data_IF_509813912250
#
_entry.id   IF_509813912250
#
_cell.length_a   1.000
_cell.length_b   1.000
_cell.length_c   1.000
_cell.angle_alpha   90.00
_cell.angle_beta   90.00
_cell.angle_gamma   90.00
#
_symmetry.space_group_name_H-M   'P 1'
#
loop_
_entity.id
_entity.type
_entity.pdbx_description
1 polymer ?
#
# COMPACT_ATOMS: atom_id res chain seq x y z
N UNK A 1 -11.42 -27.09 -17.02
CA UNK A 1 -12.55 -26.40 -16.09
C UNK A 1 -12.64 -24.38 -16.34
N UNK A 2 -13.98 -23.83 -16.72
CA UNK A 2 -13.90 -22.51 -16.73
C UNK A 2 -14.29 -21.93 -15.32
N UNK A 3 -13.17 -21.29 -15.06
CA UNK A 3 -13.26 -20.57 -13.89
C UNK A 3 -14.36 -19.07 -13.37
N UNK A 4 -15.31 -19.71 -12.86
CA UNK A 4 -16.26 -18.54 -12.44
C UNK A 4 -15.39 -17.04 -12.16
N UNK A 5 -15.30 -16.06 -12.55
CA UNK A 5 -15.13 -14.72 -12.84
C UNK A 5 -13.08 -14.81 -13.35
N UNK A 6 -13.18 -15.14 -13.56
CA UNK A 6 -11.15 -15.55 -14.10
C UNK A 6 -11.16 -14.32 -14.93
N UNK A 7 -12.08 -13.48 -15.49
CA UNK A 7 -12.03 -12.41 -16.55
C UNK A 7 -11.62 -11.15 -15.47
N UNK A 8 -12.50 -11.04 -14.46
CA UNK A 8 -12.43 -10.08 -13.21
C UNK A 8 -11.32 -10.41 -12.74
N UNK A 9 -10.36 -11.33 -12.41
CA UNK A 9 -9.19 -11.88 -11.77
C UNK A 9 -8.04 -11.40 -12.92
N UNK A 10 -8.32 -11.72 -13.69
CA UNK A 10 -7.23 -10.69 -14.56
C UNK A 10 -6.99 -9.15 -14.87
N UNK A 11 -8.30 -8.95 -15.35
CA UNK A 11 -8.71 -7.87 -14.77
C UNK A 11 -8.16 -6.72 -13.61
N UNK A 12 -8.08 -7.38 -12.58
CA UNK A 12 -8.02 -6.79 -11.33
C UNK A 12 -6.11 -7.14 -11.34
N UNK A 13 -6.02 -8.30 -11.58
CA UNK A 13 -4.16 -8.31 -11.70
C UNK A 13 -3.82 -7.22 -12.14
N UNK A 14 -3.98 -6.92 -13.88
CA UNK A 14 -3.67 -6.26 -14.29
C UNK A 14 -4.09 -4.25 -13.76
N UNK A 15 -4.88 -4.14 -12.88
CA UNK A 15 -4.83 -2.95 -12.58
C UNK A 15 -3.93 -2.79 -11.39
N UNK A 16 -3.75 -3.96 -10.57
CA UNK A 16 -2.65 -4.00 -9.48
C UNK A 16 -1.19 -3.89 -9.91
N UNK A 17 -0.67 -4.39 -11.06
CA UNK A 17 0.68 -4.25 -12.06
C UNK A 17 0.35 -2.76 -12.61
N UNK A 18 -0.51 -2.28 -12.95
CA UNK A 18 -0.43 -0.85 -13.65
C UNK A 18 -0.56 0.12 -12.50
N UNK A 19 -1.14 0.11 -11.17
CA UNK A 19 -0.65 0.80 -10.28
C UNK A 19 0.43 0.52 -9.14
N UNK A 20 1.12 -0.80 -9.36
CA UNK A 20 2.28 -1.14 -8.39
C UNK A 20 3.48 0.48 -9.63
N UNK A 21 3.23 -0.26 -11.27
CA UNK A 21 4.03 0.15 -12.19
C UNK A 21 4.33 1.90 -11.72
N UNK A 22 3.16 2.79 -11.68
CA UNK A 22 2.51 3.96 -11.60
C UNK A 22 3.62 4.26 -10.41
N UNK A 23 2.72 3.42 -8.80
CA UNK A 23 3.30 4.09 -7.70
C UNK A 23 5.08 3.89 -7.41
N UNK A 24 5.54 3.32 -8.71
CA UNK A 24 7.10 3.05 -8.42
C UNK A 24 7.77 4.09 -9.29
N UNK A 25 7.03 4.78 -10.35
CA UNK A 25 7.71 5.70 -11.35
C UNK A 25 7.81 6.94 -10.18
N UNK A 26 6.43 7.59 -9.81
CA UNK A 26 6.05 8.54 -8.31
C UNK A 26 7.52 8.49 -7.73
N UNK A 27 7.45 7.30 -7.12
CA UNK A 27 9.05 7.28 -6.15
C UNK A 27 10.10 7.54 -6.87
N UNK A 28 10.35 6.98 -7.72
CA UNK A 28 11.55 7.00 -8.67
C UNK A 28 11.55 8.93 -8.87
N UNK A 29 10.86 9.31 -9.17
CA UNK A 29 10.83 10.99 -9.74
C UNK A 29 11.44 11.98 -8.61
N UNK A 30 11.74 11.10 -7.74
CA UNK A 30 11.73 12.28 -6.39
C UNK A 30 12.65 12.78 -6.53
N UNK A 31 13.88 11.85 -6.14
CA UNK A 31 15.31 12.20 -6.27
C UNK A 31 15.32 12.85 -7.52
N UNK A 32 14.92 12.21 -8.99
CA UNK A 32 15.18 12.88 -9.37
C UNK A 32 14.93 14.73 -9.89
N UNK A 33 13.66 14.99 -9.00
CA UNK A 33 13.80 16.20 -8.39
C UNK A 33 14.44 16.85 -7.30
N UNK A 34 15.08 16.21 -6.60
CA UNK A 34 16.45 16.96 -6.19
C UNK A 34 15.86 16.61 -4.28
N UNK A 35 14.81 16.11 -4.40
CA UNK A 35 14.50 15.45 -2.71
C UNK A 35 14.95 14.36 -2.54
N UNK A 36 15.34 14.47 -1.04
CA UNK A 36 16.13 13.30 -0.37
C UNK A 36 14.67 12.72 0.22
N UNK A 37 15.10 11.09 -0.52
CA UNK A 37 13.75 10.19 0.12
C UNK A 37 14.03 9.94 1.83
N UNK A 38 13.11 9.88 2.85
CA UNK A 38 13.56 10.23 4.26
C UNK A 38 13.20 8.37 4.32
N UNK A 39 13.34 8.30 5.58
CA UNK A 39 13.21 6.68 6.00
C UNK A 39 11.48 6.64 5.78
N UNK A 40 10.31 6.66 5.99
CA UNK A 40 9.08 7.08 6.08
C UNK A 40 8.69 6.69 4.73
N UNK A 41 9.34 7.62 3.60
CA UNK A 41 8.84 7.41 1.80
C UNK A 41 9.73 5.92 1.24
N UNK A 42 10.68 5.40 1.98
CA UNK A 42 11.06 4.00 1.53
C UNK A 42 10.40 2.92 2.42
N UNK A 43 9.54 3.18 3.97
CA UNK A 43 8.92 2.39 4.08
C UNK A 43 7.50 1.97 4.01
N UNK A 44 7.33 3.31 3.21
CA UNK A 44 5.64 2.73 2.50
C UNK A 44 5.83 2.34 1.08
N UNK A 45 6.91 3.06 0.45
CA UNK A 45 7.13 2.58 -1.00
C UNK A 45 7.42 1.20 -0.97
N UNK A 46 8.16 0.12 -0.20
CA UNK A 46 8.11 -0.66 0.31
C UNK A 46 6.85 -2.05 1.10
N UNK A 47 6.23 -1.38 1.52
CA UNK A 47 5.06 -1.82 1.95
C UNK A 47 4.01 -1.92 1.22
N UNK A 48 3.77 -0.77 0.06
CA UNK A 48 2.66 -0.58 -0.81
C UNK A 48 3.24 -1.69 -2.23
N UNK A 49 4.29 -1.88 -2.40
CA UNK A 49 4.16 -2.83 -3.20
C UNK A 49 4.64 -3.75 -2.59
N UNK A 50 4.98 -4.74 -1.24
CA UNK A 50 4.58 -6.04 -0.94
C UNK A 50 2.87 -6.10 -0.78
N UNK A 51 2.43 -5.37 -0.57
CA UNK A 51 1.19 -5.71 -0.20
C UNK A 51 0.10 -5.54 -1.79
N UNK A 52 1.04 -4.67 -2.69
CA UNK A 52 0.43 -4.96 -4.83
C UNK A 52 0.92 -6.33 -4.71
N UNK A 53 1.65 -6.87 -4.43
CA UNK A 53 2.24 -8.42 -5.04
C UNK A 53 1.62 -9.58 -4.34
N UNK A 54 1.48 -8.82 -2.89
CA UNK A 54 0.32 -10.36 -2.46
C UNK A 54 -0.96 -10.44 -3.24
N UNK A 55 -1.42 -9.39 -3.17
CA UNK A 55 -2.80 -9.00 -3.75
C UNK A 55 -2.86 -10.02 -5.67
N UNK A 56 -1.52 -9.22 -6.28
CA UNK A 56 -1.59 -10.22 -7.42
C UNK A 56 -1.12 -11.31 -7.62
N UNK A 57 -0.37 -11.76 -6.72
CA UNK A 57 -0.38 -13.21 -6.53
C UNK A 57 -1.66 -13.97 -6.69
N UNK A 58 -2.38 -13.31 -5.11
CA UNK A 58 -3.58 -14.16 -5.13
C UNK A 58 -5.01 -14.09 -5.79
N UNK A 59 -4.83 -12.87 -7.38
CA UNK A 59 -5.00 -12.65 -8.25
C UNK A 59 -5.22 -14.03 -9.30
N UNK A 60 -4.14 -14.45 -9.45
CA UNK A 60 -3.79 -15.47 -10.23
C UNK A 60 -3.51 -16.70 -9.91
N UNK A 61 -3.64 -16.81 -8.74
CA UNK A 61 -3.73 -18.28 -8.05
C UNK A 61 -4.99 -19.22 -8.04
N UNK A 62 -6.21 -19.00 -8.45
CA UNK A 62 -7.29 -19.45 -8.82
C UNK A 62 -7.00 -19.86 -10.35
N UNK A 63 -6.13 -19.23 -11.41
CA UNK A 63 -6.02 -20.12 -12.48
C UNK A 63 -4.79 -20.63 -12.96
N UNK A 64 -4.08 -20.97 -11.55
CA UNK A 64 -3.19 -21.34 -11.34
C UNK A 64 -3.52 -22.79 -10.87
N UNK A 65 -4.61 -23.00 -9.86
CA UNK A 65 -4.58 -24.21 -9.40
C UNK A 65 -5.82 -24.62 -10.63
N UNK A 66 -6.41 -24.20 -11.20
CA UNK A 66 -7.80 -24.63 -12.00
C UNK A 66 -6.66 -25.69 -13.06
N UNK A 67 -5.66 -24.87 -13.60
CA UNK A 67 -4.82 -26.36 -14.19
C UNK A 67 -4.36 -27.92 -13.79
N UNK A 68 -4.40 -27.73 -12.52
CA UNK A 68 -4.29 -29.06 -11.96
C UNK A 68 -6.22 -29.67 -11.72
N UNK A 69 -7.23 -29.40 -12.48
CA UNK A 69 -8.27 -29.85 -12.50
C UNK A 69 -9.03 -30.22 -11.15
N UNK A 70 -8.23 -29.59 -10.08
CA UNK A 70 -8.75 -29.59 -8.66
C UNK A 70 -10.14 -29.14 -8.80
N UNK A 71 -11.14 -29.74 -7.73
CA UNK A 71 -12.56 -29.28 -7.62
C UNK A 71 -12.56 -28.02 -7.20
N UNK A 72 -13.71 -27.17 -7.48
CA UNK A 72 -14.12 -26.45 -6.97
C UNK A 72 -13.50 -25.73 -5.55
N UNK A 73 -14.28 -26.85 -4.85
CA UNK A 73 -14.72 -26.33 -3.37
C UNK A 73 -13.28 -26.70 -3.17
N UNK A 74 -12.36 -27.07 -3.10
CA UNK A 74 -10.95 -27.12 -2.48
C UNK A 74 -10.00 -25.69 -3.15
N UNK A 75 -10.45 -25.87 -4.69
CA UNK A 75 -9.41 -24.19 -5.27
C UNK A 75 -10.20 -23.19 -4.71
N UNK A 76 -11.30 -23.21 -4.56
CA UNK A 76 -11.08 -21.48 -3.85
C UNK A 76 -10.82 -21.63 -2.34
N UNK A 77 -11.25 -22.87 -1.57
CA UNK A 77 -10.63 -22.76 0.00
C UNK A 77 -8.90 -22.72 0.01
N UNK A 78 -8.07 -23.06 -0.89
CA UNK A 78 -6.68 -23.45 -1.33
C UNK A 78 -6.02 -22.17 -1.30
N UNK A 79 -7.02 -21.54 -2.19
CA UNK A 79 -7.07 -20.00 -2.42
C UNK A 79 -7.10 -18.69 -1.56
N UNK A 80 -7.82 -18.88 -0.52
CA UNK A 80 -8.25 -18.07 0.34
C UNK A 80 -7.14 -18.36 1.26
N UNK A 81 -6.67 -19.57 1.91
CA UNK A 81 -6.32 -19.48 3.07
C UNK A 81 -4.72 -19.26 2.30
N UNK A 82 -4.03 -19.05 0.99
CA UNK A 82 -2.87 -18.70 0.96
C UNK A 82 -2.96 -17.02 0.44
N UNK A 83 -4.10 -16.48 0.22
CA UNK A 83 -3.90 -15.05 0.10
C UNK A 83 -4.20 -14.45 1.61
N UNK A 84 -5.15 -14.94 2.50
CA UNK A 84 -5.66 -14.68 4.11
C UNK A 84 -4.17 -15.03 4.41
N UNK A 85 -3.52 -16.13 4.87
CA UNK A 85 -2.21 -15.80 5.50
C UNK A 85 -1.47 -14.79 5.35
N UNK A 86 -0.25 -14.34 4.30
CA UNK A 86 0.14 -13.43 4.37
C UNK A 86 -0.27 -12.07 4.13
N UNK A 87 -1.50 -11.78 3.96
CA UNK A 87 -2.26 -10.64 3.86
C UNK A 87 -2.81 -10.24 5.33
N UNK A 88 -2.91 -11.42 6.51
CA UNK A 88 -3.14 -10.73 7.83
C UNK A 88 -1.89 -10.29 8.85
N UNK A 89 -1.28 -11.86 7.94
CA UNK A 89 0.43 -11.18 8.63
C UNK A 89 0.97 -9.75 8.21
N UNK A 90 0.79 -9.60 7.28
CA UNK A 90 1.18 -7.66 6.95
C UNK A 90 0.38 -7.10 7.32
N UNK A 91 -0.79 -6.95 7.48
CA UNK A 91 -1.87 -6.25 8.22
C UNK A 91 -1.47 -5.84 9.71
N UNK A 92 -1.50 -7.19 10.36
CA UNK A 92 -1.50 -7.28 11.88
C UNK A 92 0.36 -6.83 12.22
N UNK A 93 1.33 -6.54 11.44
CA UNK A 93 2.14 -6.75 12.19
C UNK A 93 2.69 -5.15 11.70
N UNK A 94 1.98 -4.81 10.49
CA UNK A 94 2.25 -3.03 10.29
C UNK A 94 2.25 -2.48 11.34
N UNK A 95 1.66 -2.07 12.40
CA UNK A 95 1.62 -0.94 13.59
C UNK A 95 3.01 -1.17 13.83
N UNK A 96 3.82 -2.85 14.23
CA UNK A 96 4.71 -3.18 14.76
C UNK A 96 6.24 -2.59 14.08
N UNK A 97 6.10 -2.78 12.69
CA UNK A 97 6.76 -2.50 11.98
C UNK A 97 7.35 -1.05 11.57
N UNK A 98 5.94 -0.50 11.04
CA UNK A 98 6.16 1.14 11.09
C UNK A 98 6.99 1.78 12.21
N UNK A 99 6.50 1.75 13.62
CA UNK A 99 6.94 1.57 14.97
C UNK A 99 8.64 1.49 14.68
N UNK A 100 9.17 0.75 14.42
CA UNK A 100 10.54 0.10 14.53
C UNK A 100 11.07 1.28 13.37
N UNK A 101 10.39 1.34 12.21
CA UNK A 101 11.36 2.11 11.44
C UNK A 101 11.12 3.83 11.35
N UNK A 102 10.03 4.29 12.15
CA UNK A 102 9.57 5.57 12.18
C UNK A 102 9.36 6.04 13.44
N UNK A 103 9.57 5.27 14.41
CA UNK A 103 9.53 5.26 15.90
C UNK A 103 8.39 5.86 16.36
N UNK A 104 7.36 6.49 15.31
CA UNK A 104 6.04 6.72 15.69
C UNK A 104 4.73 5.38 15.02
N UNK A 105 3.72 5.24 15.97
CA UNK A 105 2.42 4.05 15.50
C UNK A 105 1.95 4.80 14.08
N UNK A 106 1.23 4.12 12.85
CA UNK A 106 0.19 4.76 12.67
C UNK A 106 -0.57 5.52 13.15
N UNK A 107 -1.12 6.40 11.82
CA UNK A 107 -2.45 8.03 12.85
C UNK A 107 -3.35 6.84 12.75
N UNK A 108 -4.41 7.16 13.66
CA UNK A 108 -5.53 6.10 14.08
C UNK A 108 -6.29 5.99 12.73
N UNK A 109 -6.51 6.78 11.65
CA UNK A 109 -6.97 6.63 10.67
C UNK A 109 -6.89 5.34 10.26
N UNK A 110 -5.30 5.86 9.65
CA UNK A 110 -4.69 5.00 8.69
C UNK A 110 -4.71 3.08 9.61
N UNK A 111 -4.39 3.31 10.87
CA UNK A 111 -4.77 2.00 11.79
C UNK A 111 -6.21 1.38 11.66
N UNK A 112 -6.97 1.97 11.68
CA UNK A 112 -8.50 1.65 11.25
C UNK A 112 -8.62 0.90 10.03
N UNK A 113 -8.30 1.88 8.90
CA UNK A 113 -8.51 1.86 7.33
C UNK A 113 -7.75 0.30 7.17
N UNK A 114 -6.18 0.09 7.57
CA UNK A 114 -5.72 -0.99 7.34
C UNK A 114 -5.77 -2.19 7.72
N UNK A 115 -5.23 -1.92 9.40
CA UNK A 115 -5.41 -3.23 10.10
C UNK A 115 -7.06 -3.53 10.23
N UNK A 116 -7.83 -2.81 10.94
CA UNK A 116 -9.01 -3.31 11.86
C UNK A 116 -9.97 -3.84 10.50
N UNK A 117 -10.86 -2.46 9.43
CA UNK A 117 -10.77 -3.00 8.50
C UNK A 117 -10.17 -4.00 7.33
N UNK A 118 -9.32 -3.82 7.19
CA UNK A 118 -8.88 -4.87 6.10
C UNK A 118 -8.80 -6.37 6.73
N UNK A 119 -8.24 -6.32 7.89
CA UNK A 119 -8.22 -8.04 8.56
C UNK A 119 -9.66 -8.43 8.46
N UNK A 120 -10.61 -7.21 9.27
CA UNK A 120 -11.85 -8.00 9.02
C UNK A 120 -12.54 -8.33 7.62
N UNK A 121 -11.98 -7.75 6.75
CA UNK A 121 -12.87 -8.13 5.38
C UNK A 121 -11.79 -9.09 4.86
N UNK A 122 -10.43 -9.63 5.38
CA UNK A 122 -9.58 -11.14 5.28
C UNK A 122 -10.11 -12.12 6.22
N UNK A 123 -10.48 -11.59 6.95
CA UNK A 123 -11.12 -12.74 8.33
C UNK A 123 -12.72 -13.00 7.64
N UNK A 124 -13.55 -12.23 7.33
CA UNK A 124 -15.10 -12.47 6.67
C UNK A 124 -15.02 -13.47 5.69
N UNK A 125 -13.70 -13.35 4.18
CA UNK A 125 -13.76 -13.83 3.56
C UNK A 125 -13.34 -15.20 3.95
N UNK A 126 -12.62 -15.69 4.32
CA UNK A 126 -11.77 -16.60 4.56
C UNK A 126 -12.43 -17.54 5.57
N UNK A 127 -13.61 -17.23 6.57
CA UNK A 127 -14.97 -17.77 7.07
C UNK A 127 -16.08 -18.23 5.93
N UNK A 128 -16.28 -17.17 5.31
CA UNK A 128 -16.77 -17.78 4.08
C UNK A 128 -16.44 -18.89 3.10
N UNK A 129 -15.29 -18.36 2.63
CA UNK A 129 -14.41 -19.33 2.03
C UNK A 129 -14.33 -21.05 2.11
N UNK A 130 -13.85 -20.94 3.59
CA UNK A 130 -14.02 -22.01 4.06
C UNK A 130 -15.20 -22.98 4.56
N UNK A 131 -15.97 -22.30 4.86
CA UNK A 131 -17.76 -23.11 4.72
C UNK A 131 -18.16 -23.81 3.72
N UNK A 132 -17.72 -23.69 2.03
CA UNK A 132 -17.99 -24.00 1.40
C UNK A 132 -19.21 -23.42 0.53
N UNK A 133 -19.47 -22.19 1.08
CA UNK A 133 -20.60 -21.66 0.70
C UNK A 133 -20.61 -21.19 -1.23
N UNK A 134 -22.01 -21.29 -1.59
CA UNK A 134 -21.86 -21.02 -3.32
C UNK A 134 -21.39 -20.01 -4.11
N UNK A 135 -20.69 -19.27 -3.21
CA UNK A 135 -20.63 -17.93 -4.29
C UNK A 135 -19.06 -17.46 -3.49
N UNK A 136 -18.10 -18.88 -3.07
CA UNK A 136 -17.18 -18.42 -3.07
C UNK A 136 -16.11 -17.80 -3.52
N UNK A 137 -16.34 -17.77 -5.06
CA UNK A 137 -15.42 -17.22 -6.03
C UNK A 137 -15.81 -15.67 -5.98
N UNK A 138 -17.47 -15.09 -5.38
CA UNK A 138 -17.50 -13.81 -5.56
C UNK A 138 -16.93 -13.12 -3.87
N UNK A 139 -16.99 -14.08 -3.39
CA UNK A 139 -16.45 -13.94 -1.61
C UNK A 139 -14.95 -13.42 -2.04
N UNK A 140 -14.52 -14.29 -2.71
CA UNK A 140 -12.81 -13.95 -2.83
C UNK A 140 -12.45 -12.95 -3.82
N UNK A 141 -13.19 -12.74 -4.74
CA UNK A 141 -13.14 -11.77 -5.57
C UNK A 141 -13.54 -10.52 -4.87
N UNK A 142 -14.58 -9.89 -4.33
CA UNK A 142 -14.59 -9.10 -3.65
C UNK A 142 -13.68 -8.50 -2.79
N UNK A 143 -13.24 -9.23 -1.85
CA UNK A 143 -11.92 -9.14 -0.64
C UNK A 143 -11.26 -8.55 -1.43
N UNK A 144 -10.26 -9.54 -2.48
CA UNK A 144 -9.49 -9.22 -3.30
C UNK A 144 -9.72 -7.30 -3.56
N UNK A 145 -10.86 -6.85 -4.23
CA UNK A 145 -11.13 -5.83 -4.48
C UNK A 145 -10.91 -4.49 -3.36
N UNK A 146 -11.72 -4.86 -2.50
CA UNK A 146 -11.87 -3.85 -1.05
C UNK A 146 -10.54 -3.96 -0.75
N UNK A 147 -9.56 -4.91 -0.45
CA UNK A 147 -8.27 -4.77 -0.23
C UNK A 147 -7.10 -4.08 -1.29
N UNK A 148 -7.65 -4.16 -2.37
CA UNK A 148 -6.90 -3.44 -3.55
C UNK A 148 -7.39 -2.21 -3.07
N UNK A 149 -8.31 -1.38 -2.92
CA UNK A 149 -9.08 0.30 -2.98
C UNK A 149 -8.38 0.34 -1.71
N UNK A 150 -8.43 -0.86 -0.30
CA UNK A 150 -7.77 0.08 1.05
C UNK A 150 -5.95 0.32 0.72
N UNK A 151 -5.55 -0.40 -0.42
CA UNK A 151 -3.82 -0.27 -0.46
C UNK A 151 -4.11 1.68 -1.30
N UNK A 152 -4.95 1.36 -2.34
CA UNK A 152 -4.54 2.46 -3.17
C UNK A 152 -5.07 3.56 -2.09
N UNK A 153 -6.06 3.89 -1.60
CA UNK A 153 -6.36 4.82 -0.68
C UNK A 153 -5.47 4.98 0.49
N UNK A 154 -4.76 4.05 1.19
CA UNK A 154 -3.39 4.33 1.81
C UNK A 154 -2.28 4.98 1.31
N UNK A 155 -2.65 4.28 -0.25
CA UNK A 155 -1.15 5.28 -1.00
C UNK A 155 -1.12 6.81 -1.33
N UNK A 156 -2.47 7.17 -1.37
CA UNK A 156 -2.71 8.67 -1.80
C UNK A 156 -2.79 9.45 0.04
N UNK A 157 -3.51 8.60 0.97
CA UNK A 157 -2.85 9.33 2.35
C UNK A 157 -1.01 9.37 1.81
N UNK A 158 -0.58 8.63 2.18
CA UNK A 158 0.99 8.37 2.00
C UNK A 158 1.56 9.42 1.56
N UNK A 159 0.93 9.76 -0.49
CA UNK A 159 1.26 11.26 -0.77
C UNK A 159 1.41 12.52 -0.43
N UNK A 160 0.21 12.15 0.27
CA UNK A 160 -0.41 14.00 0.56
C UNK A 160 0.85 14.13 1.57
N UNK A 161 0.58 13.27 2.78
CA UNK A 161 1.46 13.53 4.03
C UNK A 161 3.26 13.48 2.96
N UNK A 162 3.13 12.97 2.56
CA UNK A 162 4.90 12.72 1.63
C UNK A 162 5.15 14.39 1.16
N UNK A 163 3.96 14.70 0.17
CA UNK A 163 4.04 16.06 -0.53
C UNK A 163 4.11 17.51 0.52
N UNK A 164 3.43 17.49 1.30
CA UNK A 164 3.68 18.70 2.24
C UNK A 164 5.20 19.07 3.13
N UNK A 165 6.14 17.65 3.26
CA UNK A 165 7.16 17.95 3.81
C UNK A 165 7.92 18.93 3.19
N UNK A 166 8.19 19.51 1.98
CA UNK A 166 9.25 19.98 1.46
C UNK A 166 8.97 21.66 1.96
N UNK A 167 7.47 22.06 2.17
CA UNK A 167 6.97 23.66 2.53
C UNK A 167 7.68 23.69 3.72
N UNK A 168 7.46 23.04 4.64
CA UNK A 168 7.73 23.32 6.17
C UNK A 168 9.29 23.24 6.28
N UNK A 169 10.44 23.02 5.75
CA UNK A 169 11.79 22.46 5.65
C UNK A 169 12.14 24.13 5.13
N UNK A 170 11.73 24.79 3.73
CA UNK A 170 12.12 25.82 3.48
C UNK A 170 11.40 26.95 3.82
N UNK A 171 10.35 27.02 5.08
CA UNK A 171 10.11 28.22 5.35
C UNK A 171 11.00 28.21 6.74
N UNK A 172 11.45 27.11 7.75
CA UNK A 172 12.59 27.03 8.73
C UNK A 172 13.34 27.51 8.16
N UNK A 173 13.72 27.72 6.84
CA UNK A 173 15.33 27.86 6.64
C UNK A 173 15.18 29.21 6.36
N UNK A 174 14.26 29.81 5.97
CA UNK A 174 14.30 31.41 5.23
C UNK A 174 14.03 32.17 6.46
N UNK A 175 13.17 31.28 7.81
CA UNK A 175 12.60 32.23 9.01
C UNK A 175 13.92 32.31 9.87
N UNK A 176 15.26 31.17 9.40
CA UNK A 176 16.44 30.92 10.09
C UNK A 176 17.57 31.57 9.29
N UNK A 177 17.20 32.36 8.55
CA UNK A 177 18.23 33.41 7.89
C UNK A 177 18.55 34.59 8.84
N UNK A 178 19.09 34.93 9.28
CA UNK A 178 19.13 36.03 10.25
C UNK A 178 18.92 37.57 9.20
N UNK A 179 18.33 38.22 9.44
CA UNK A 179 17.83 39.33 8.94
C UNK A 179 18.83 40.66 8.65
N UNK A 180 20.11 40.15 9.42
CA UNK A 180 21.30 41.09 9.81
C UNK A 180 22.43 41.49 8.66
N UNK A 181 22.12 40.57 7.79
CA UNK A 181 23.02 41.00 6.64
C UNK A 181 23.35 41.72 5.58
N UNK A 182 22.01 42.30 5.61
CA UNK A 182 22.16 43.82 4.78
C UNK A 182 22.92 44.74 5.32
N UNK A 183 22.67 45.50 6.68
CA UNK A 183 23.29 46.91 7.34
C UNK A 183 24.72 46.90 7.19
N UNK A 184 25.35 45.86 6.85
CA UNK A 184 27.39 46.00 7.12
C UNK A 184 27.81 46.50 5.74
N UNK A 185 26.98 46.66 4.51
CA UNK A 185 27.30 46.56 3.26
C UNK A 185 27.28 48.33 2.78
N UNK A 186 26.60 49.20 3.50
CA UNK A 186 26.53 50.27 3.58
C UNK A 186 27.80 51.31 4.30
N UNK A 187 28.01 50.69 5.25
CA UNK A 187 29.12 51.36 6.35
C UNK A 187 30.56 51.39 6.04
N UNK A 188 30.68 50.25 4.61
CA UNK A 188 32.38 50.59 4.36
C UNK A 188 32.04 51.50 2.94
N UNK A 189 31.38 52.07 2.58
CA UNK A 189 30.97 52.76 1.31
C UNK A 189 31.72 54.27 1.57
N UNK A 190 31.89 55.08 2.64
CA UNK A 190 32.17 56.05 3.27
C UNK A 190 33.32 56.65 4.42
N UNK A 191 34.41 55.60 3.99
CA UNK A 191 35.93 55.89 4.61
C UNK A 191 37.27 56.09 3.51
#
# INVERSE_FOLDING_TARGET
MEIKGAAALYTLAGLMITFAGFSALLLALRPAAGAKLSLLDRYLAKTVMTYIFVLTAAALLPSLFALYDIQEKWLWRGCGVLFALPMLSLQVTYPRRRRKVVGKGPPPAVFAVFVVFGSAVTLAMLGYVLEGLQYSAAAYITALTIDFFTVVFGFVIALDVIMQQPMEVSERAEKAQPQGAEDDTHAAAFE
#
